data_IF_992134317056
#
_entry.id   IF_992134317056
#
_cell.length_a   1.000
_cell.length_b   1.000
_cell.length_c   1.000
_cell.angle_alpha   90.00
_cell.angle_beta   90.00
_cell.angle_gamma   90.00
#
_symmetry.space_group_name_H-M   'P 1'
#
loop_
_entity.id
_entity.type
_entity.pdbx_description
1 polymer ?
#
# COMPACT_ATOMS: atom_id res chain seq x y z
N UNK A 1 49.25 -4.60 -2.67
CA UNK A 1 48.65 -5.29 -1.37
C UNK A 1 47.94 -4.47 -0.37
N UNK A 2 48.02 -3.09 0.01
CA UNK A 2 47.21 -2.22 0.80
C UNK A 2 45.97 -2.25 0.09
N UNK A 3 45.62 -1.68 -0.87
CA UNK A 3 44.54 -1.50 -1.93
C UNK A 3 43.72 -2.58 -2.22
N UNK A 4 44.09 -4.00 -2.23
CA UNK A 4 43.03 -5.01 -2.58
C UNK A 4 41.84 -5.02 -1.47
N UNK A 5 42.55 -5.28 -0.07
CA UNK A 5 41.77 -5.25 0.86
C UNK A 5 41.23 -4.16 1.83
N UNK A 6 41.24 -3.18 0.95
CA UNK A 6 40.17 -2.12 0.98
C UNK A 6 39.04 -1.85 -0.04
N UNK A 7 39.25 -2.26 -0.93
CA UNK A 7 38.73 -2.73 -2.25
C UNK A 7 37.49 -3.36 -2.11
N UNK A 8 37.84 -4.78 -1.15
CA UNK A 8 37.13 -5.53 -0.47
C UNK A 8 36.06 -5.50 0.66
N UNK A 9 36.94 -4.37 1.05
CA UNK A 9 35.90 -4.07 2.53
C UNK A 9 35.15 -3.27 1.82
N UNK A 10 34.86 -2.22 0.85
CA UNK A 10 34.29 -1.25 0.39
C UNK A 10 33.19 -2.00 -0.05
N UNK A 11 33.59 -2.99 -1.24
CA UNK A 11 32.67 -4.21 -1.71
C UNK A 11 31.72 -4.86 -0.64
N UNK A 12 32.18 -5.32 0.16
CA UNK A 12 31.41 -5.84 1.40
C UNK A 12 30.53 -5.22 2.14
N UNK A 13 31.16 -3.58 2.34
CA UNK A 13 29.71 -2.60 2.69
C UNK A 13 28.79 -2.55 1.94
N UNK A 14 29.16 -2.30 0.41
CA UNK A 14 27.85 -1.94 -0.81
C UNK A 14 27.30 -3.19 -0.42
N UNK A 15 28.02 -4.77 -0.62
CA UNK A 15 26.90 -5.80 -0.42
C UNK A 15 25.92 -6.21 0.72
N UNK A 16 26.57 -5.21 1.60
CA UNK A 16 25.83 -5.08 3.43
C UNK A 16 24.53 -3.90 2.88
N UNK A 17 24.82 -2.83 2.28
CA UNK A 17 23.72 -1.92 1.93
C UNK A 17 23.24 -2.39 1.06
N UNK A 18 23.34 -2.70 0.08
CA UNK A 18 21.86 -3.67 -0.94
C UNK A 18 21.52 -5.00 -0.03
N UNK A 19 21.37 -5.48 1.35
CA UNK A 19 20.83 -6.24 1.68
C UNK A 19 19.62 -5.30 2.04
N UNK A 20 18.01 -5.54 1.93
CA UNK A 20 16.79 -5.07 2.58
C UNK A 20 17.05 -5.32 4.46
N UNK A 21 17.19 -3.87 4.64
CA UNK A 21 16.59 -4.23 6.52
C UNK A 21 15.30 -4.70 6.42
N UNK A 22 15.26 -5.40 7.32
CA UNK A 22 13.87 -6.52 7.84
C UNK A 22 13.94 -6.73 8.96
N UNK A 23 12.76 -6.62 9.81
CA UNK A 23 12.47 -6.54 10.75
C UNK A 23 12.06 -4.96 11.26
N UNK A 24 11.83 -4.53 10.91
CA UNK A 24 12.14 -3.11 11.67
C UNK A 24 10.60 -2.52 11.58
N UNK A 25 9.75 -2.41 12.51
CA UNK A 25 8.36 -2.08 12.76
C UNK A 25 7.50 -0.87 11.30
N UNK A 26 7.03 -0.92 11.06
CA UNK A 26 6.29 -0.17 9.85
C UNK A 26 6.00 1.38 9.75
N UNK A 27 5.45 1.52 11.27
CA UNK A 27 5.31 2.93 12.04
C UNK A 27 6.59 3.56 12.01
N UNK A 28 7.41 3.02 12.80
CA UNK A 28 8.90 3.55 12.47
C UNK A 28 9.50 3.63 11.09
N UNK A 29 9.54 3.11 10.26
CA UNK A 29 10.23 3.33 8.82
C UNK A 29 8.88 4.46 8.34
N UNK A 30 7.96 4.79 8.61
CA UNK A 30 6.46 5.84 7.89
C UNK A 30 7.47 6.99 8.66
N UNK A 31 7.11 7.18 9.85
CA UNK A 31 7.59 8.36 10.76
C UNK A 31 9.19 8.43 10.67
N UNK A 32 9.76 7.83 10.40
CA UNK A 32 11.71 8.72 10.33
C UNK A 32 11.47 8.89 8.93
N UNK A 33 11.20 8.52 7.34
CA UNK A 33 11.26 8.75 6.37
C UNK A 33 10.44 9.54 6.23
N UNK A 34 8.91 10.04 6.72
CA UNK A 34 8.33 11.20 6.50
C UNK A 34 7.93 12.10 7.01
N UNK A 35 8.17 12.10 8.52
CA UNK A 35 7.71 12.78 9.55
C UNK A 35 6.46 12.51 9.86
N UNK A 36 5.79 11.82 9.09
CA UNK A 36 4.45 11.44 9.60
C UNK A 36 3.85 9.85 10.15
N UNK A 37 2.83 9.82 11.18
CA UNK A 37 2.29 8.66 12.01
C UNK A 37 1.59 8.55 11.21
N UNK A 38 1.75 6.93 11.30
CA UNK A 38 0.94 5.83 11.59
C UNK A 38 0.01 5.84 12.68
N UNK A 39 -1.47 5.97 12.67
CA UNK A 39 -2.07 6.04 13.61
C UNK A 39 -2.90 4.39 14.00
N UNK A 40 -2.76 4.16 15.21
CA UNK A 40 -3.33 2.97 15.46
C UNK A 40 -4.72 2.75 15.54
N UNK A 41 -5.35 1.93 14.65
CA UNK A 41 -6.64 1.54 14.91
C UNK A 41 -6.81 0.90 16.29
N UNK A 42 -8.26 2.08 16.57
CA UNK A 42 -9.10 1.65 17.57
C UNK A 42 -10.33 0.97 17.71
N UNK A 43 -10.17 -0.64 17.68
CA UNK A 43 -11.65 -1.43 17.90
C UNK A 43 -13.09 -0.77 19.21
N UNK A 44 -12.86 -0.02 20.19
CA UNK A 44 -12.96 0.72 20.76
C UNK A 44 -14.00 2.24 20.28
N UNK A 45 -13.04 2.74 19.06
CA UNK A 45 -13.75 4.20 18.73
C UNK A 45 -14.27 3.73 17.32
N UNK A 46 -15.29 4.95 17.62
CA UNK A 46 -16.60 4.21 16.66
C UNK A 46 -16.36 5.47 15.34
N UNK A 47 -15.87 6.61 15.31
CA UNK A 47 -15.27 6.70 13.90
C UNK A 47 -14.35 5.86 13.29
N UNK A 48 -13.67 5.12 13.74
CA UNK A 48 -12.79 4.30 13.45
C UNK A 48 -13.69 2.43 13.15
N UNK A 49 -14.55 2.51 13.41
CA UNK A 49 -15.59 1.34 13.18
C UNK A 49 -16.34 1.69 12.26
N UNK A 50 -16.93 3.26 12.13
CA UNK A 50 -17.44 3.17 10.75
C UNK A 50 -16.75 3.11 9.65
N UNK A 51 -15.51 3.85 9.49
CA UNK A 51 -15.17 4.29 8.17
C UNK A 51 -14.34 2.12 7.95
N UNK A 52 -13.84 1.64 9.12
CA UNK A 52 -14.05 0.09 8.61
C UNK A 52 -15.38 -0.33 7.98
N UNK A 53 -16.70 -0.27 8.44
CA UNK A 53 -17.86 -0.52 7.69
C UNK A 53 -17.98 -0.13 6.51
N UNK A 54 -17.43 1.36 6.14
CA UNK A 54 -17.42 1.79 4.46
C UNK A 54 -16.49 0.74 3.83
N UNK A 55 -15.45 0.32 4.33
CA UNK A 55 -14.37 -0.23 3.67
C UNK A 55 -14.76 -1.47 3.17
N UNK A 56 -15.79 -2.51 3.93
CA UNK A 56 -16.04 -3.60 3.68
C UNK A 56 -17.44 -2.81 2.61
N UNK A 57 -17.86 -2.40 3.09
CA UNK A 57 -18.87 -1.78 1.53
C UNK A 57 -18.31 -1.80 0.33
N UNK A 58 -17.71 -0.86 0.71
CA UNK A 58 -16.70 -0.49 -0.91
C UNK A 58 -15.87 -1.70 -1.15
N UNK A 59 -15.86 -2.67 -0.40
CA UNK A 59 -14.87 -3.69 -1.20
C UNK A 59 -15.81 -4.82 -1.76
N UNK A 60 -16.73 -5.07 -0.72
CA UNK A 60 -18.26 -5.47 -2.19
C UNK A 60 -18.65 -5.10 -3.23
N UNK A 61 -18.53 -3.60 -3.28
CA UNK A 61 -19.05 -3.28 -4.44
C UNK A 61 -17.75 -3.04 -5.40
N UNK A 62 -16.76 -3.01 -5.44
CA UNK A 62 -15.66 -3.37 -6.40
C UNK A 62 -15.58 -5.00 -6.45
N UNK A 63 -15.17 -5.61 -5.74
CA UNK A 63 -15.65 -7.37 -6.12
C UNK A 63 -16.71 -7.24 -7.01
N UNK A 64 -17.75 -7.40 -6.42
CA UNK A 64 -18.86 -6.92 -7.18
C UNK A 64 -19.16 -6.47 -8.88
N UNK A 65 -18.29 -5.76 -9.03
CA UNK A 65 -17.89 -4.81 -10.51
C UNK A 65 -17.09 -5.53 -11.13
N UNK A 66 -15.97 -5.93 -10.30
CA UNK A 66 -14.94 -6.89 -11.50
C UNK A 66 -15.29 -8.04 -11.95
N UNK A 67 -15.93 -8.47 -11.23
CA UNK A 67 -16.78 -9.91 -11.39
C UNK A 67 -17.45 -10.28 -12.43
N UNK A 68 -17.94 -8.80 -12.92
CA UNK A 68 -19.24 -8.54 -14.19
C UNK A 68 -18.36 -8.98 -15.22
N UNK A 69 -17.30 -8.38 -15.76
CA UNK A 69 -16.45 -8.74 -16.50
C UNK A 69 -15.38 -9.78 -16.51
N UNK A 70 -14.41 -9.59 -15.08
CA UNK A 70 -13.28 -10.46 -14.85
C UNK A 70 -12.20 -9.15 -15.27
N UNK A 71 -10.94 -9.51 -14.48
CA UNK A 71 -9.83 -8.54 -15.08
C UNK A 71 -9.32 -9.51 -15.86
N UNK A 72 -9.10 -8.98 -17.15
CA UNK A 72 -7.90 -9.78 -18.06
C UNK A 72 -6.81 -9.48 -18.23
N UNK A 73 -5.98 -9.77 -17.58
CA UNK A 73 -4.31 -9.94 -17.96
C UNK A 73 -3.46 -10.61 -17.77
N UNK A 74 -2.54 -10.58 -18.79
CA UNK A 74 -1.43 -11.38 -18.94
C UNK A 74 -0.43 -12.39 -17.88
N UNK A 75 -0.24 -11.09 -16.71
CA UNK A 75 0.57 -11.38 -15.98
C UNK A 75 -0.49 -10.86 -14.93
N UNK A 76 -0.53 -11.76 -13.55
CA UNK A 76 -1.34 -11.71 -12.21
C UNK A 76 -1.19 -10.31 -11.36
N UNK A 77 0.09 -10.08 -11.71
CA UNK A 77 0.80 -8.45 -11.21
C UNK A 77 -0.45 -7.16 -11.66
N UNK A 78 -0.67 -7.23 -13.00
CA UNK A 78 -1.06 -6.29 -13.39
C UNK A 78 -2.92 -5.81 -12.96
N UNK A 79 -3.16 -7.31 -12.74
CA UNK A 79 -4.53 -7.20 -12.24
C UNK A 79 -4.87 -6.45 -10.92
N UNK A 80 -3.67 -6.16 -9.91
CA UNK A 80 -3.33 -5.11 -8.90
C UNK A 80 -3.71 -3.96 -9.26
N UNK A 81 -2.75 -3.90 -10.34
CA UNK A 81 -3.36 -2.12 -10.67
C UNK A 81 -4.65 -1.98 -11.22
N UNK A 82 -5.32 -2.87 -11.75
CA UNK A 82 -6.83 -2.79 -12.63
C UNK A 82 -7.85 -2.47 -11.04
N UNK A 83 -8.09 -3.46 -10.07
CA UNK A 83 -8.48 -3.33 -8.45
C UNK A 83 -8.20 -1.88 -7.89
N UNK A 84 -7.39 -1.36 -8.26
CA UNK A 84 -7.13 0.12 -7.40
C UNK A 84 -8.29 1.23 -8.12
N UNK A 85 -8.58 0.91 -9.53
CA UNK A 85 -9.85 2.02 -10.22
C UNK A 85 -11.18 1.57 -9.49
N UNK A 86 -11.24 0.48 -9.85
CA UNK A 86 -12.82 -0.30 -8.90
C UNK A 86 -12.68 0.28 -7.12
N UNK A 87 -11.53 -0.18 -6.75
CA UNK A 87 -11.97 0.28 -5.30
C UNK A 87 -12.21 1.85 -5.14
N UNK A 88 -11.21 3.00 -6.11
CA UNK A 88 -11.62 3.87 -5.83
C UNK A 88 -12.84 4.77 -6.33
N UNK A 89 -13.61 3.84 -7.27
CA UNK A 89 -14.76 4.48 -7.49
C UNK A 89 -15.54 4.03 -6.59
N UNK A 90 -15.46 2.74 -5.78
CA UNK A 90 -16.11 2.35 -4.72
C UNK A 90 -16.60 3.12 -3.62
N UNK A 91 -15.23 3.29 -3.43
CA UNK A 91 -15.23 4.66 -2.56
C UNK A 91 -16.05 6.15 -2.33
N UNK A 92 -15.51 6.25 -3.47
CA UNK A 92 -15.98 7.69 -3.84
C UNK A 92 -17.68 7.45 -4.23
N UNK A 93 -18.66 6.30 -4.49
CA UNK A 93 -19.77 6.09 -4.23
C UNK A 93 -20.44 6.08 -3.26
N UNK A 94 -19.93 5.89 -2.05
CA UNK A 94 -20.13 6.16 -0.70
C UNK A 94 -19.60 7.35 0.17
N UNK A 95 -19.39 8.31 -0.68
CA UNK A 95 -19.03 9.60 -0.65
C UNK A 95 -17.33 9.42 0.54
N UNK A 96 -16.16 9.05 0.21
CA UNK A 96 -14.99 9.19 0.96
C UNK A 96 -14.39 9.87 0.22
N UNK A 97 -14.28 10.53 -1.04
CA UNK A 97 -13.80 11.66 -1.97
C UNK A 97 -12.21 10.98 -2.01
N UNK A 98 -11.97 9.85 -2.53
CA UNK A 98 -11.21 9.28 -2.89
C UNK A 98 -10.32 9.06 -3.87
N UNK A 99 -8.93 9.31 -4.08
CA UNK A 99 -7.78 9.73 -5.13
C UNK A 99 -6.27 9.24 -4.68
N UNK A 100 -5.81 9.42 -5.92
CA UNK A 100 -4.51 8.79 -5.79
C UNK A 100 -3.37 9.91 -5.17
N UNK A 101 -2.94 9.41 -4.26
CA UNK A 101 -2.13 10.15 -3.12
C UNK A 101 -1.12 11.21 -3.88
N UNK A 102 -1.24 12.64 -3.56
CA UNK A 102 -0.14 13.46 -3.68
C UNK A 102 1.77 13.31 -2.97
N UNK A 103 2.08 13.62 -3.50
CA UNK A 103 3.57 14.00 -3.16
C UNK A 103 3.65 15.08 -2.35
N UNK A 104 4.72 15.64 -1.26
CA UNK A 104 5.03 16.48 -0.82
C UNK A 104 4.78 17.90 -1.42
N UNK A 105 5.50 17.62 -2.98
CA UNK A 105 5.61 18.92 -4.00
C UNK A 105 4.29 18.89 -4.94
N UNK A 106 3.22 18.14 -4.31
CA UNK A 106 1.66 18.40 -4.88
C UNK A 106 1.43 17.46 -5.95
N UNK A 107 2.52 16.93 -6.64
CA UNK A 107 2.71 16.20 -7.76
C UNK A 107 1.69 14.87 -7.00
N UNK A 108 0.97 14.23 -8.44
CA UNK A 108 0.56 12.76 -8.11
C UNK A 108 1.38 11.77 -9.05
N UNK A 109 1.77 10.53 -7.91
CA UNK A 109 2.51 9.17 -8.26
C UNK A 109 1.62 8.31 -8.86
N UNK A 110 1.56 7.72 -9.78
CA UNK A 110 0.84 6.44 -9.89
C UNK A 110 1.61 5.08 -9.53
N UNK A 111 2.86 5.82 -9.11
CA UNK A 111 4.00 4.24 -8.43
C UNK A 111 4.46 4.53 -6.70
N UNK A 112 4.11 3.70 -6.30
CA UNK A 112 4.78 3.67 -5.18
C UNK A 112 3.53 3.87 -3.83
N UNK A 113 3.98 3.31 -2.46
CA UNK A 113 3.06 3.35 -1.38
C UNK A 113 2.63 4.51 -0.75
N UNK A 114 1.71 4.92 -0.28
CA UNK A 114 -0.04 4.10 -0.73
C UNK A 114 -0.24 4.66 -2.26
N UNK A 115 -1.41 3.00 -2.64
CA UNK A 115 -2.05 3.24 -3.74
C UNK A 115 -3.58 4.30 -4.05
N UNK A 116 -3.96 4.76 -2.48
CA UNK A 116 -5.28 5.10 -2.76
C UNK A 116 -5.42 6.45 -1.06
N UNK A 117 -5.55 7.36 -1.09
CA UNK A 117 -5.60 8.33 -0.20
C UNK A 117 -7.16 8.68 -0.29
N UNK A 118 -8.02 8.65 1.10
CA UNK A 118 -9.49 9.06 1.18
C UNK A 118 -9.79 9.75 2.08
N UNK A 119 -10.83 10.14 2.38
CA UNK A 119 -11.43 11.48 3.11
C UNK A 119 -12.55 10.96 3.73
N UNK A 120 -12.86 10.86 5.19
CA UNK A 120 -14.03 10.71 6.18
C UNK A 120 -14.40 11.46 6.86
N UNK A 121 -15.15 12.32 7.51
CA UNK A 121 -15.50 13.40 8.09
C UNK A 121 -13.75 14.46 8.65
N UNK A 122 -13.56 14.48 7.15
CA UNK A 122 -12.69 15.49 7.30
C UNK A 122 -11.09 14.53 8.14
N UNK A 123 -11.12 13.39 8.18
CA UNK A 123 -10.25 12.85 8.39
C UNK A 123 -9.41 12.20 7.05
N UNK A 124 -8.33 12.31 7.06
CA UNK A 124 -7.30 11.18 5.95
C UNK A 124 -6.88 9.92 6.45
N UNK A 125 -7.36 8.76 5.43
CA UNK A 125 -6.85 7.59 5.77
C UNK A 125 -5.86 7.30 4.74
N UNK A 126 -5.17 6.07 4.54
CA UNK A 126 -4.46 5.69 3.44
C UNK A 126 -4.95 4.49 3.23
N UNK A 127 -4.48 3.75 1.50
CA UNK A 127 -5.42 2.59 1.56
C UNK A 127 -4.50 1.51 0.58
N UNK A 128 -3.87 0.35 0.89
CA UNK A 128 -2.87 0.28 -0.25
C UNK A 128 -3.81 -1.46 -0.94
N UNK A 129 -3.79 -1.22 -1.98
CA UNK A 129 -4.28 -2.40 -2.47
C UNK A 129 -3.84 -3.56 -2.85
N UNK A 130 -4.02 -4.73 -2.89
CA UNK A 130 -3.24 -6.08 -3.16
C UNK A 130 -4.07 -7.11 -3.36
N UNK A 131 -3.44 -8.19 -4.23
CA UNK A 131 -4.35 -8.89 -4.61
C UNK A 131 -3.31 -10.41 -4.43
N UNK A 132 -4.08 -11.67 -3.93
CA UNK A 132 -3.38 -12.68 -3.88
C UNK A 132 -3.86 -14.28 -4.90
N UNK A 133 -3.33 -14.89 -5.00
CA UNK A 133 -4.34 -16.40 -5.53
C UNK A 133 -4.25 -17.30 -4.72
N UNK A 134 -5.30 -17.80 -4.27
CA UNK A 134 -5.69 -19.36 -3.07
C UNK A 134 -4.17 -20.33 -3.48
N UNK A 135 -4.04 -20.39 -4.82
CA UNK A 135 -2.77 -21.72 -4.58
C UNK A 135 -1.98 -21.44 -4.27
N UNK A 136 -1.68 -20.12 -4.03
CA UNK A 136 -0.04 -19.56 -3.62
C UNK A 136 -0.47 -19.20 -1.73
N UNK A 137 -1.47 -19.34 -1.29
CA UNK A 137 -1.68 -18.07 -0.26
C UNK A 137 -0.29 -18.62 0.80
N UNK A 138 -0.46 -20.40 1.04
CA UNK A 138 0.63 -20.84 2.26
C UNK A 138 2.09 -21.01 1.54
N UNK A 139 2.26 -19.83 0.33
CA UNK A 139 3.74 -19.42 -0.13
C UNK A 139 4.36 -18.17 0.92
N UNK A 140 5.78 -17.91 0.77
CA UNK A 140 6.26 -16.83 1.28
C UNK A 140 5.83 -15.32 0.04
N UNK A 141 4.48 -14.28 0.29
CA UNK A 141 4.32 -13.94 -0.54
C UNK A 141 5.19 -12.69 -0.23
N UNK A 142 5.11 -11.48 -1.15
CA UNK A 142 6.22 -10.59 -1.78
C UNK A 142 5.93 -10.16 -0.43
N UNK A 143 7.07 -9.46 0.30
CA UNK A 143 7.25 -9.22 1.22
C UNK A 143 6.75 -7.57 0.56
N UNK A 144 6.45 -7.04 1.95
CA UNK A 144 5.87 -5.59 1.37
C UNK A 144 7.37 -4.89 1.20
N UNK A 145 7.36 -4.13 0.21
CA UNK A 145 8.97 -3.28 0.14
C UNK A 145 8.59 -1.96 0.29
N UNK A 146 9.19 -1.50 1.19
CA UNK A 146 9.00 -0.08 0.92
C UNK A 146 10.36 0.47 0.74
N UNK A 147 10.18 1.42 -0.67
CA UNK A 147 11.14 2.19 -1.01
C UNK A 147 11.64 3.06 -0.81
N UNK A 148 12.53 3.67 -0.05
CA UNK A 148 12.94 4.98 0.05
C UNK A 148 12.59 5.69 -1.29
N UNK A 149 12.01 7.05 -1.42
CA UNK A 149 11.92 7.84 -2.76
C UNK A 149 11.95 9.40 -1.82
N UNK A 150 12.92 10.29 -2.59
CA UNK A 150 12.40 11.94 -1.81
C UNK A 150 11.50 12.37 -1.92
N UNK A 151 10.18 11.77 -2.27
CA UNK A 151 9.25 12.18 -2.68
C UNK A 151 7.94 11.20 -2.17
N UNK A 152 7.40 10.90 -0.92
CA UNK A 152 6.89 9.91 -0.28
C UNK A 152 5.30 10.64 -0.52
N UNK A 153 4.81 9.75 -0.18
CA UNK A 153 2.98 9.89 -0.76
C UNK A 153 2.10 10.13 0.71
N UNK A 154 2.77 9.83 1.72
CA UNK A 154 2.37 10.20 3.20
C UNK A 154 2.67 11.43 3.64
N UNK A 155 1.52 12.13 3.79
CA UNK A 155 2.26 13.07 3.91
C UNK A 155 0.98 14.07 5.23
N UNK A 156 0.28 12.90 5.23
CA UNK A 156 -0.76 13.17 6.73
C UNK A 156 -0.48 12.11 7.81
N UNK A 157 -0.61 12.67 9.26
CA UNK A 157 -1.19 11.29 10.04
C UNK A 157 -2.10 10.73 10.11
N UNK A 158 -2.35 9.36 9.89
CA UNK A 158 -3.26 8.54 9.10
C UNK A 158 -3.15 7.40 9.99
N UNK A 159 -4.51 6.32 9.79
CA UNK A 159 -4.57 5.30 9.56
C UNK A 159 -4.34 4.64 8.19
N UNK A 160 -3.54 3.50 8.30
CA UNK A 160 -3.40 2.98 6.68
C UNK A 160 -3.60 1.44 6.98
N UNK A 161 -5.00 1.40 6.33
CA UNK A 161 -5.53 -0.16 5.75
C UNK A 161 -4.59 -0.87 4.36
N UNK A 162 -5.02 -1.96 4.62
CA UNK A 162 -4.80 -2.86 3.13
C UNK A 162 -6.07 -3.75 2.83
N UNK A 163 -6.49 -3.34 1.90
CA UNK A 163 -7.14 -4.64 0.98
C UNK A 163 -7.10 -5.03 -0.02
N UNK A 164 -7.33 -6.49 0.06
CA UNK A 164 -6.87 -7.32 -0.91
C UNK A 164 -8.05 -8.31 -1.20
N UNK A 165 -8.11 -8.76 -2.56
CA UNK A 165 -8.58 -9.43 -3.04
C UNK A 165 -8.35 -10.89 -3.67
N UNK A 166 -8.75 -11.76 -3.32
CA UNK A 166 -8.77 -13.59 -4.15
C UNK A 166 -9.04 -13.07 -5.53
N UNK A 167 -8.01 -13.93 -6.23
CA UNK A 167 -7.77 -13.63 -8.15
C UNK A 167 -7.87 -15.69 -8.12
N UNK A 168 -8.92 -16.08 -8.55
CA UNK A 168 -9.38 -17.56 -8.90
C UNK A 168 -9.32 -17.44 -10.90
N UNK A 169 -8.07 -18.27 -11.30
CA UNK A 169 -8.11 -18.54 -12.77
C UNK A 169 -8.92 -18.88 -13.11
N UNK A 170 -9.79 -18.53 -14.14
CA UNK A 170 -10.96 -19.51 -15.12
C UNK A 170 -10.19 -20.06 -16.07
#
# INVERSE_FOLDING_TARGET
MANDEYIKSLENIIKQMLKPLTGIPFNLVIEAMTGKKVIPFNFKDQDHKYVLGLLEEAALIAGKEINKEGIKRSRPNEVGNDIEVYVRKALNSLGLEADIPTTQKGNKKSVGYPDIIFWCKDKPYYLECKTYNIDNIDTTQRSFYFSPSDAFKVIHDAIHFILSYEIQKQ
#
